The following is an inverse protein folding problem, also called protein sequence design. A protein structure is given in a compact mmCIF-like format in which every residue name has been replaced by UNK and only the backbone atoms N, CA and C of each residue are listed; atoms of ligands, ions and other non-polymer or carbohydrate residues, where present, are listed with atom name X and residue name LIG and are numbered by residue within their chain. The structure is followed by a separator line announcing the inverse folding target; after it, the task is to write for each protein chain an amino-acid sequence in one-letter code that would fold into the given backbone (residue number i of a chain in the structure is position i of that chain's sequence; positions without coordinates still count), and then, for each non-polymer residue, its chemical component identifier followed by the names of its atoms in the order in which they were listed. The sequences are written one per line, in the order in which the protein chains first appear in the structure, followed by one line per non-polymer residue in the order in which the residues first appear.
data_IF_342035588241
#
_entry.id   IF_342035588241
#
_cell.length_a   1.000
_cell.length_b   1.000
_cell.length_c   1.000
_cell.angle_alpha   90.00
_cell.angle_beta   90.00
_cell.angle_gamma   90.00
#
_symmetry.space_group_name_H-M   'P 1'
#
loop_
_entity.id
_entity.type
_entity.pdbx_description
1 polymer ?
#
# COMPACT_ATOMS: atom_id res chain seq x y z
N UNK A 1 14.63 -7.65 -22.63
CA UNK A 1 14.36 -7.00 -21.96
C UNK A 1 13.61 -7.23 -20.92
N UNK A 2 14.53 -7.57 -19.25
CA UNK A 2 14.03 -8.47 -18.20
C UNK A 2 13.71 -7.33 -17.45
N UNK A 3 12.55 -6.60 -17.21
CA UNK A 3 11.88 -5.87 -16.45
C UNK A 3 11.44 -6.61 -14.53
N UNK A 4 12.47 -5.90 -13.71
CA UNK A 4 11.62 -6.34 -12.61
C UNK A 4 10.71 -5.50 -12.01
N UNK A 5 9.50 -5.52 -11.37
CA UNK A 5 8.79 -4.78 -10.49
C UNK A 5 8.70 -4.96 -9.14
N UNK A 6 8.42 -3.86 -8.45
CA UNK A 6 8.48 -3.76 -6.83
C UNK A 6 7.31 -3.34 -6.59
N UNK A 7 6.46 -3.42 -6.06
CA UNK A 7 5.44 -3.00 -5.08
C UNK A 7 5.77 -2.43 -3.67
N UNK A 8 5.34 -1.43 -3.96
CA UNK A 8 5.63 0.00 -2.44
C UNK A 8 4.98 0.70 -2.18
N UNK A 9 4.90 1.58 -0.71
CA UNK A 9 4.54 2.46 -0.67
C UNK A 9 5.51 4.01 -0.02
N UNK A 10 6.83 3.43 0.37
CA UNK A 10 7.68 4.95 0.35
C UNK A 10 7.67 5.59 1.38
N UNK A 11 7.01 5.20 2.67
CA UNK A 11 6.21 5.91 3.47
C UNK A 11 7.30 6.27 4.92
N UNK A 12 8.40 6.80 4.31
CA UNK A 12 9.39 7.25 3.95
C UNK A 12 10.27 6.15 2.84
N UNK A 13 10.96 6.48 1.59
CA UNK A 13 11.99 5.89 1.32
C UNK A 13 12.90 5.71 2.48
N UNK A 14 13.91 5.15 2.25
CA UNK A 14 14.67 4.83 3.57
C UNK A 14 15.94 4.06 2.70
N UNK A 15 17.23 4.01 3.44
CA UNK A 15 17.69 3.06 2.91
C UNK A 15 17.35 1.61 2.88
N UNK A 16 16.71 1.12 3.70
CA UNK A 16 16.45 -0.58 3.22
C UNK A 16 15.55 -0.41 1.72
N UNK A 17 14.64 0.53 1.68
CA UNK A 17 14.21 0.43 0.19
C UNK A 17 15.00 0.86 -1.12
N UNK A 18 16.63 1.75 -0.95
CA UNK A 18 17.48 1.69 -1.32
C UNK A 18 18.03 0.29 -2.12
N UNK A 19 18.72 -0.40 -0.42
CA UNK A 19 19.47 -2.00 -0.67
C UNK A 19 18.29 -2.70 -1.39
N UNK A 20 17.11 -2.54 -1.13
CA UNK A 20 16.24 -3.58 -2.30
C UNK A 20 16.15 -3.27 -3.43
N UNK A 21 16.15 -1.82 -4.00
CA UNK A 21 15.64 -1.32 -5.20
C UNK A 21 17.37 -2.23 -6.10
N UNK A 22 18.75 -1.99 -5.12
CA UNK A 22 19.37 -2.23 -5.68
C UNK A 22 19.95 -4.10 -5.84
N UNK A 23 19.34 -4.33 -4.72
CA UNK A 23 19.76 -6.08 -5.05
C UNK A 23 18.75 -6.59 -6.44
N UNK A 24 17.40 -6.25 -6.12
CA UNK A 24 16.20 -6.69 -7.04
C UNK A 24 17.03 -6.35 -8.06
N UNK A 25 18.04 -5.39 -8.88
CA UNK A 25 18.18 -5.10 -10.02
C UNK A 25 19.24 -6.42 -10.40
N UNK A 26 20.62 -6.58 -9.29
CA UNK A 26 21.52 -7.35 -9.40
C UNK A 26 20.85 -8.64 -9.48
N UNK A 27 20.11 -9.48 -8.26
CA UNK A 27 20.13 -10.60 -8.41
C UNK A 27 18.85 -11.61 -9.08
N UNK A 28 17.99 -10.15 -10.04
CA UNK A 28 16.79 -10.37 -11.44
C UNK A 28 17.47 -10.43 -12.17
N UNK A 29 19.14 -9.38 -12.74
CA UNK A 29 19.54 -9.37 -13.84
C UNK A 29 18.58 -8.27 -14.74
N UNK A 30 17.71 -7.37 -14.17
CA UNK A 30 16.80 -6.10 -14.94
C UNK A 30 17.57 -5.36 -15.30
N UNK A 31 16.93 -5.40 -16.37
CA UNK A 31 17.21 -4.41 -17.14
C UNK A 31 16.75 -2.69 -16.59
N UNK A 32 15.16 -3.04 -16.73
CA UNK A 32 14.56 -1.64 -15.15
C UNK A 32 14.00 -2.49 -14.72
N UNK A 33 13.92 -1.44 -13.83
CA UNK A 33 12.62 -1.78 -12.19
C UNK A 33 11.84 -0.45 -12.54
N UNK A 34 10.25 -1.19 -12.47
CA UNK A 34 9.14 -0.60 -12.12
C UNK A 34 8.89 -0.34 -10.78
N UNK A 35 8.53 0.97 -10.60
CA UNK A 35 7.49 0.79 -8.91
C UNK A 35 5.87 0.96 -8.97
N UNK A 36 5.44 0.25 -8.44
CA UNK A 36 4.21 0.42 -8.54
C UNK A 36 3.63 1.11 -7.21
N UNK A 37 3.53 2.03 -6.65
CA UNK A 37 3.61 2.81 -5.45
C UNK A 37 2.27 3.39 -5.33
N UNK A 38 1.66 3.10 -4.48
CA UNK A 38 0.69 3.71 -3.42
C UNK A 38 0.46 5.51 -3.59
N UNK A 39 -0.48 6.03 -3.93
CA UNK A 39 -0.84 7.45 -3.69
C UNK A 39 -0.42 8.09 -2.74
N UNK A 40 -1.54 9.29 -1.95
CA UNK A 40 -1.00 9.70 -0.92
C UNK A 40 -1.49 9.31 0.35
N UNK A 41 -2.48 8.04 -0.01
CA UNK A 41 -2.63 7.37 1.37
C UNK A 41 -2.21 5.58 1.17
N UNK A 42 -2.26 5.22 2.44
CA UNK A 42 -1.40 3.65 1.97
C UNK A 42 -2.23 2.69 3.28
N UNK A 43 -1.71 1.76 2.74
CA UNK A 43 -2.36 0.63 3.10
C UNK A 43 -2.60 0.46 4.43
N UNK A 44 -1.99 0.67 5.25
CA UNK A 44 -2.65 1.04 6.96
C UNK A 44 -3.53 1.96 6.88
N UNK A 45 -4.39 2.84 6.11
CA UNK A 45 -5.43 3.69 6.32
C UNK A 45 -4.87 4.70 6.79
N UNK A 46 -3.43 5.35 6.36
CA UNK A 46 -2.58 6.56 6.91
C UNK A 46 -2.51 7.31 5.31
N UNK A 47 -2.27 8.59 5.62
CA UNK A 47 -1.44 9.33 4.74
C UNK A 47 -0.06 8.73 4.82
N UNK A 48 0.29 9.13 3.77
CA UNK A 48 2.35 9.37 3.08
C UNK A 48 2.36 10.42 4.38
N UNK A 49 4.26 10.18 4.26
CA UNK A 49 4.21 11.39 5.37
C UNK A 49 4.80 13.02 4.57
N UNK A 50 5.34 12.15 3.07
CA UNK A 50 5.19 12.97 1.92
C UNK A 50 4.08 12.89 0.63
N UNK A 51 3.93 13.66 -0.25
CA UNK A 51 2.84 13.26 -1.30
C UNK A 51 3.72 12.34 -2.04
N UNK A 52 2.52 11.83 -3.37
CA UNK A 52 3.38 10.65 -4.15
C UNK A 52 4.21 11.59 -4.84
N UNK A 53 4.51 12.87 -5.07
CA UNK A 53 5.22 13.57 -6.41
C UNK A 53 6.73 13.62 -6.06
N UNK A 54 6.93 13.44 -4.53
CA UNK A 54 8.31 13.48 -3.32
C UNK A 54 8.37 12.24 -3.53
N UNK A 55 7.86 11.26 -3.01
CA UNK A 55 7.84 9.76 -3.28
C UNK A 55 8.30 9.12 -4.31
N UNK A 56 7.72 9.72 -5.39
CA UNK A 56 8.12 9.44 -7.15
C UNK A 56 9.30 9.93 -7.02
N UNK A 57 10.16 11.27 -6.76
CA UNK A 57 11.42 11.64 -7.08
C UNK A 57 12.28 11.19 -6.43
N UNK A 58 12.01 10.64 -5.22
CA UNK A 58 13.18 9.65 -3.90
C UNK A 58 13.21 8.05 -4.93
N UNK A 59 12.17 7.64 -5.42
CA UNK A 59 11.96 6.07 -6.17
C UNK A 59 13.24 6.17 -6.98
N UNK A 60 12.98 7.05 -8.21
CA UNK A 60 13.87 7.56 -8.94
C UNK A 60 15.18 7.70 -8.93
N UNK A 61 15.52 8.38 -7.98
CA UNK A 61 17.02 8.82 -7.05
C UNK A 61 17.50 7.97 -6.69
N UNK A 62 16.40 6.93 -6.11
CA UNK A 62 16.92 5.62 -5.49
C UNK A 62 17.26 4.73 -6.64
N UNK A 63 16.91 4.64 -7.82
CA UNK A 63 17.01 3.66 -8.65
C UNK A 63 15.80 3.37 -9.54
N UNK A 64 14.61 3.22 -9.25
CA UNK A 64 13.87 3.03 -9.83
C UNK A 64 13.90 3.57 -11.46
N UNK A 65 13.49 3.16 -12.70
CA UNK A 65 13.16 3.50 -13.89
C UNK A 65 11.97 3.96 -14.11
N UNK A 66 11.06 3.61 -13.97
CA UNK A 66 9.49 4.16 -13.92
C UNK A 66 8.96 4.05 -12.36
N UNK A 67 7.87 4.57 -12.45
CA UNK A 67 7.06 5.00 -11.28
C UNK A 67 5.34 5.01 -11.63
N UNK A 68 5.22 3.65 -11.53
CA UNK A 68 3.42 4.00 -11.52
C UNK A 68 2.76 4.21 -10.30
N UNK A 69 1.52 4.71 -10.07
CA UNK A 69 0.65 4.91 -9.30
C UNK A 69 -0.62 3.89 -9.33
N UNK A 70 -0.52 2.85 -7.92
CA UNK A 70 -1.30 1.84 -7.41
C UNK A 70 -2.74 2.85 -7.18
N UNK A 71 -3.64 2.87 -7.40
CA UNK A 71 -5.18 3.28 -7.84
C UNK A 71 -5.50 3.04 -5.86
N UNK A 72 -5.89 4.12 -5.58
CA UNK A 72 -6.28 4.32 -3.78
C UNK A 72 -7.05 2.73 -3.11
N UNK A 73 -8.29 2.41 -4.07
CA UNK A 73 -8.95 1.33 -3.93
C UNK A 73 -8.10 -0.08 -3.61
N UNK A 74 -6.81 -0.15 -3.72
CA UNK A 74 -5.93 -1.17 -3.34
C UNK A 74 -4.52 -0.81 -2.89
N UNK A 75 -4.43 0.47 -2.41
CA UNK A 75 -3.25 1.52 -2.27
C UNK A 75 -3.95 1.41 -0.55
N UNK A 76 -5.32 1.68 -0.21
CA UNK A 76 -6.03 1.62 1.15
C UNK A 76 -6.63 0.44 1.41
N UNK A 77 -6.31 -1.07 0.73
CA UNK A 77 -7.36 -2.16 0.64
C UNK A 77 -7.16 -3.02 1.77
N UNK A 78 -7.02 -4.21 2.20
CA UNK A 78 -6.59 -4.79 2.95
C UNK A 78 -5.14 -5.68 2.13
N UNK A 79 -4.47 -6.50 2.96
CA UNK A 79 -3.34 -7.07 2.07
C UNK A 79 -3.44 -8.06 0.94
N UNK A 80 -4.75 -8.38 1.10
CA UNK A 80 -5.53 -9.15 -0.15
C UNK A 80 -5.98 -8.43 -1.48
N UNK A 81 -6.31 -7.02 -0.84
CA UNK A 81 -7.17 -6.31 -2.27
C UNK A 81 -5.68 -5.71 -2.68
N UNK A 82 -4.70 -4.88 -1.91
CA UNK A 82 -3.34 -4.79 -1.94
C UNK A 82 -2.76 -5.27 -3.01
N UNK A 83 -2.58 -6.61 -2.82
CA UNK A 83 -2.02 -7.29 -3.45
C UNK A 83 -2.57 -7.72 -5.39
N UNK A 84 -4.19 -7.99 -4.47
CA UNK A 84 -4.25 -8.78 -6.52
C UNK A 84 -4.62 -7.08 -7.03
N UNK A 85 -4.63 -5.91 -6.56
CA UNK A 85 -4.23 -4.93 -7.74
C UNK A 85 -3.68 -4.48 -8.11
N UNK A 86 -2.50 -4.86 -7.33
CA UNK A 86 -1.12 -4.53 -7.80
C UNK A 86 -0.51 -5.43 -8.95
N UNK A 87 -0.82 -6.41 -8.79
CA UNK A 87 -0.68 -7.93 -9.43
C UNK A 87 -1.34 -7.64 -11.06
N UNK A 88 -2.76 -7.28 -10.63
CA UNK A 88 -3.59 -7.11 -11.72
C UNK A 88 -2.84 -6.04 -12.74
N UNK A 89 -2.58 -4.93 -12.23
CA UNK A 89 -1.84 -3.59 -12.77
C UNK A 89 -0.49 -4.30 -13.98
N UNK A 90 0.38 -5.19 -13.04
CA UNK A 90 1.51 -5.54 -13.42
C UNK A 90 1.25 -6.94 -14.86
N UNK A 91 0.76 -7.03 -14.70
CA UNK A 91 -0.08 -8.08 -15.54
C UNK A 91 -0.43 -7.74 -16.75
N UNK A 92 -1.52 -6.68 -16.59
CA UNK A 92 -1.56 -5.48 -17.45
C UNK A 92 -1.03 -5.20 -18.17
N UNK A 93 0.18 -4.06 -17.63
CA UNK A 93 1.46 -3.65 -18.37
C UNK A 93 1.87 -4.50 -19.67
N UNK A 94 1.77 -5.68 -19.20
CA UNK A 94 2.48 -6.53 -20.44
C UNK A 94 3.94 -6.67 -20.55
N UNK A 95 5.10 -5.90 -19.43
CA UNK A 95 6.15 -6.13 -19.75
C UNK A 95 6.57 -6.71 -18.77
N UNK A 96 6.36 -6.75 -17.58
CA UNK A 96 7.11 -7.25 -16.21
C UNK A 96 7.31 -8.73 -16.43
N UNK A 97 8.02 -9.59 -16.31
CA UNK A 97 8.87 -10.27 -16.01
C UNK A 97 9.21 -10.98 -14.59
N UNK A 98 9.26 -10.31 -13.81
CA UNK A 98 9.78 -10.49 -12.21
C UNK A 98 8.70 -9.78 -10.92
N UNK A 99 8.56 -9.79 -9.90
CA UNK A 99 8.03 -8.99 -9.01
C UNK A 99 9.06 -9.45 -8.07
N UNK A 100 9.82 -8.76 -7.22
CA UNK A 100 10.94 -8.62 -6.63
C UNK A 100 10.17 -8.19 -5.04
N UNK A 101 10.33 -8.76 -3.87
CA UNK A 101 9.65 -8.32 -2.29
C UNK A 101 10.50 -8.93 -1.45
N UNK A 102 10.59 -7.75 -0.68
CA UNK A 102 11.05 -8.53 0.74
C UNK A 102 10.66 -9.13 2.16
N UNK A 103 11.15 -10.12 2.23
CA UNK A 103 10.67 -10.90 3.59
C UNK A 103 11.42 -11.15 4.41
N UNK A 104 10.95 -10.96 5.68
CA UNK A 104 11.35 -11.21 6.67
C UNK A 104 12.54 -12.87 7.01
N UNK A 105 11.60 -13.66 6.18
CA UNK A 105 12.23 -15.23 6.24
C UNK A 105 13.37 -15.46 4.99
N UNK A 106 12.97 -14.64 4.36
CA UNK A 106 13.70 -15.09 2.92
C UNK A 106 13.73 -15.75 1.74
N UNK A 107 12.79 -17.17 2.23
CA UNK A 107 12.46 -18.02 1.98
C UNK A 107 10.92 -18.35 1.11
N UNK A 108 11.35 -17.93 -0.31
CA UNK A 108 10.39 -18.17 -1.36
C UNK A 108 9.67 -19.70 -1.45
N UNK A 109 10.49 -20.78 -1.08
CA UNK A 109 9.58 -21.71 -1.23
C UNK A 109 8.45 -22.00 0.12
N UNK A 110 9.27 -21.54 1.07
CA UNK A 110 8.36 -21.89 2.53
C UNK A 110 6.85 -20.69 2.35
N UNK A 111 7.16 -19.59 1.62
CA UNK A 111 6.37 -18.63 1.24
C UNK A 111 5.07 -19.07 0.09
N UNK A 112 5.62 -19.42 -0.86
CA UNK A 112 4.82 -20.12 -2.18
C UNK A 112 3.64 -21.26 -1.58
N UNK A 113 4.12 -22.11 -0.69
CA UNK A 113 3.42 -23.26 -0.34
C UNK A 113 2.34 -22.51 0.71
N UNK A 114 2.79 -21.67 1.65
CA UNK A 114 1.53 -21.39 2.40
C UNK A 114 0.92 -20.59 1.45
N UNK A 115 1.19 -19.78 0.41
CA UNK A 115 0.16 -19.32 -0.82
C UNK A 115 -0.53 -19.63 -1.35
N UNK A 116 0.31 -21.25 -2.00
CA UNK A 116 -0.71 -21.98 -2.67
C UNK A 116 -2.01 -22.82 -2.18
N UNK A 117 -1.63 -22.71 -0.36
CA UNK A 117 -2.95 -23.21 0.42
C UNK A 117 -3.51 -22.30 0.44
N UNK A 118 -3.34 -21.25 0.52
CA UNK A 118 -4.68 -20.07 1.04
C UNK A 118 -5.77 -19.40 -0.79
N UNK A 119 -4.60 -20.07 -1.71
CA UNK A 119 -5.15 -19.90 -2.61
C UNK A 119 -6.34 -20.87 -3.29
N UNK A 120 -6.22 -22.00 -2.72
CA UNK A 120 -7.30 -22.89 -3.09
C UNK A 120 -8.41 -22.83 -2.14
N UNK A 121 -8.31 -22.17 -0.62
CA UNK A 121 -9.54 -22.31 0.34
C UNK A 121 -10.26 -23.62 0.70
N UNK A 122 -9.67 -24.82 0.90
CA UNK A 122 -9.98 -25.69 1.04
C UNK A 122 -11.16 -26.25 2.22
N UNK A 123 -12.48 -27.10 1.60
CA UNK A 123 -13.46 -26.75 2.35
C UNK A 123 -13.16 -27.17 3.93
N UNK A 124 -12.36 -27.68 3.70
CA UNK A 124 -11.49 -28.20 5.60
C UNK A 124 -11.03 -26.82 6.26
N UNK A 125 -10.32 -26.21 5.40
CA UNK A 125 -9.87 -24.62 5.93
C UNK A 125 -11.06 -23.79 6.47
N UNK A 126 -11.94 -23.53 5.26
CA UNK A 126 -13.10 -22.75 5.55
C UNK A 126 -13.89 -22.93 7.14
N UNK A 127 -14.08 -24.63 6.89
CA UNK A 127 -14.42 -25.03 7.89
C UNK A 127 -13.76 -24.54 9.93
N UNK A 128 -12.44 -24.88 9.52
CA UNK A 128 -11.95 -24.34 10.82
C UNK A 128 -11.85 -22.78 11.03
N UNK A 129 -11.45 -22.35 9.53
CA UNK A 129 -11.62 -20.56 9.95
C UNK A 129 -13.13 -20.26 10.58
N UNK A 130 -14.22 -21.00 10.17
CA UNK A 130 -15.54 -20.55 10.24
C UNK A 130 -15.62 -20.54 12.06
N UNK A 131 -15.05 -21.88 12.67
CA UNK A 131 -14.99 -22.56 13.85
C UNK A 131 -13.96 -21.49 14.38
N UNK A 132 -12.76 -20.86 14.15
CA UNK A 132 -12.16 -19.85 15.02
C UNK A 132 -12.57 -18.79 14.93
N UNK A 133 -13.59 -17.94 14.10
CA UNK A 133 -14.32 -16.81 13.92
C UNK A 133 -15.53 -16.94 14.97
N UNK A 134 -16.06 -17.70 15.04
CA UNK A 134 -17.04 -17.76 16.38
C UNK A 134 -16.10 -17.56 17.54
N UNK A 135 -15.13 -17.78 17.93
CA UNK A 135 -14.41 -18.00 19.21
C UNK A 135 -14.32 -16.43 19.46
N UNK A 136 -14.32 -15.48 18.45
CA UNK A 136 -14.37 -14.30 18.51
C UNK A 136 -12.87 -13.78 18.41
N UNK A 137 -12.48 -14.29 17.80
CA UNK A 137 -10.53 -14.25 16.52
C UNK A 137 -10.59 -13.09 15.73
N UNK A 138 -9.91 -12.24 15.93
CA UNK A 138 -9.25 -11.45 14.16
C UNK A 138 -9.41 -12.31 13.14
N UNK A 139 -9.81 -11.73 12.20
CA UNK A 139 -9.44 -12.73 11.16
C UNK A 139 -8.30 -12.76 11.00
N UNK A 140 -6.91 -12.39 11.45
CA UNK A 140 -5.47 -12.81 10.93
C UNK A 140 -5.00 -14.07 11.83
N UNK A 141 -5.77 -13.88 13.09
CA UNK A 141 -5.51 -14.93 14.28
C UNK A 141 -6.48 -16.23 13.76
N UNK A 142 -7.62 -16.08 13.50
CA UNK A 142 -8.06 -17.00 13.26
C UNK A 142 -8.13 -17.85 12.16
N UNK A 143 -7.07 -17.14 10.61
CA UNK A 143 -6.84 -17.67 9.86
C UNK A 143 -5.02 -18.76 9.85
N UNK A 144 -4.46 -17.81 10.97
CA UNK A 144 -3.62 -18.34 11.25
C UNK A 144 -3.62 -19.90 11.86
N UNK A 145 -4.46 -19.75 13.30
CA UNK A 145 -5.11 -20.85 13.93
C UNK A 145 -5.78 -22.16 13.10
N UNK A 146 -6.61 -21.56 11.55
CA UNK A 146 -7.07 -22.88 10.78
C UNK A 146 -5.99 -23.04 10.14
N UNK A 147 -5.39 -22.52 9.63
CA UNK A 147 -3.89 -22.92 8.61
C UNK A 147 -3.01 -23.91 9.35
N UNK A 148 -2.70 -23.63 10.45
CA UNK A 148 -1.87 -24.42 11.35
C UNK A 148 -2.47 -26.22 12.16
N UNK A 149 -4.20 -26.02 11.71
CA UNK A 149 -4.99 -26.86 12.31
C UNK A 149 -5.24 -27.74 10.65
N UNK A 150 -4.98 -27.49 10.09
CA UNK A 150 -5.18 -28.37 8.55
C UNK A 150 -3.67 -28.84 8.52
N UNK A 151 -2.50 -28.29 9.65
CA UNK A 151 -0.57 -29.15 8.57
C UNK A 151 -0.87 -29.85 9.62
N UNK A 152 -1.55 -30.03 11.02
CA UNK A 152 -1.10 -30.54 12.39
C UNK A 152 -1.42 -31.92 12.04
N UNK A 153 -1.80 -32.67 10.77
CA UNK A 153 -1.73 -34.14 10.00
C UNK A 153 -0.10 -34.65 9.52
N UNK A 154 0.48 -33.68 9.17
CA UNK A 154 2.01 -33.61 8.69
C UNK A 154 3.07 -33.68 9.18
N UNK A 155 3.56 -32.84 10.30
CA UNK A 155 4.67 -32.78 11.03
C UNK A 155 4.88 -31.80 11.94
N UNK A 156 5.45 -32.29 13.73
CA UNK A 156 5.09 -30.98 14.35
C UNK A 156 6.80 -30.16 14.25
N UNK A 157 7.62 -30.71 13.68
CA UNK A 157 8.66 -29.53 13.18
C UNK A 157 8.60 -28.77 12.56
N UNK A 158 7.68 -28.69 11.46
CA UNK A 158 7.07 -27.81 10.43
C UNK A 158 6.17 -26.79 11.20
N UNK A 159 5.57 -26.89 12.12
CA UNK A 159 4.62 -26.04 12.93
C UNK A 159 4.85 -24.77 13.28
N UNK A 160 6.25 -24.92 13.84
CA UNK A 160 6.76 -23.63 14.30
C UNK A 160 7.54 -22.43 13.86
N UNK A 161 7.96 -23.01 12.80
CA UNK A 161 8.50 -22.28 11.48
C UNK A 161 7.20 -21.83 10.45
N UNK A 162 6.08 -22.46 10.73
CA UNK A 162 5.21 -21.50 9.80
C UNK A 162 4.63 -20.75 10.72
N UNK A 163 4.36 -20.93 11.80
CA UNK A 163 3.77 -19.61 12.90
C UNK A 163 4.06 -18.71 12.93
N UNK A 164 6.03 -18.43 12.87
CA UNK A 164 7.08 -17.51 12.61
C UNK A 164 6.43 -16.83 11.33
N UNK A 165 6.16 -18.05 10.08
CA UNK A 165 5.99 -17.63 9.07
C UNK A 165 4.82 -16.17 8.76
N UNK A 166 3.92 -16.62 9.39
CA UNK A 166 2.47 -15.78 9.17
C UNK A 166 2.24 -14.62 10.43
N UNK A 167 3.48 -14.67 11.50
CA UNK A 167 2.95 -13.36 12.32
C UNK A 167 3.97 -12.16 11.86
N UNK A 168 4.60 -12.59 10.62
CA UNK A 168 5.75 -11.03 10.43
C UNK A 168 4.86 -10.65 8.72
N UNK A 169 4.22 -9.49 9.08
CA UNK A 169 3.90 -8.33 8.27
C UNK A 169 4.28 -8.29 6.77
N UNK A 170 5.46 -8.48 6.49
CA UNK A 170 6.65 -8.41 4.85
C UNK A 170 5.94 -9.77 4.83
N UNK A 171 6.29 -10.86 5.28
CA UNK A 171 5.86 -12.18 4.83
C UNK A 171 4.14 -12.51 4.45
N UNK A 172 3.53 -12.17 5.45
CA UNK A 172 2.52 -11.83 5.18
C UNK A 172 1.71 -11.38 3.92
N UNK A 173 2.38 -9.87 3.67
CA UNK A 173 2.27 -9.28 2.03
C UNK A 173 3.23 -10.09 1.06
N UNK A 174 4.22 -10.39 1.24
CA UNK A 174 4.70 -11.60 -0.03
C UNK A 174 3.45 -12.66 -0.21
N UNK A 175 3.51 -13.07 0.81
CA UNK A 175 2.33 -14.16 0.38
C UNK A 175 1.22 -13.83 -0.23
N UNK A 176 0.30 -12.81 -0.15
CA UNK A 176 -0.72 -11.93 -0.75
C UNK A 176 -0.14 -11.95 -2.03
N UNK A 177 1.00 -11.34 -2.44
CA UNK A 177 1.51 -11.16 -3.43
C UNK A 177 1.94 -12.42 -4.44
N UNK A 178 2.29 -13.62 -3.43
CA UNK A 178 2.08 -14.57 -4.23
C UNK A 178 0.54 -15.47 -4.26
N UNK A 179 -0.05 -15.55 -3.62
CA UNK A 179 -1.60 -16.06 -4.07
C UNK A 179 -2.24 -15.16 -4.94
N UNK A 180 -1.79 -13.88 -4.94
CA UNK A 180 -2.32 -13.01 -6.02
C UNK A 180 -2.15 -13.45 -7.75
N UNK A 181 -0.81 -13.85 -7.48
CA UNK A 181 0.11 -14.45 -8.85
C UNK A 181 -0.70 -15.63 -9.00
N UNK A 182 -0.94 -16.97 -8.00
CA UNK A 182 -1.51 -17.58 -8.34
C UNK A 182 -3.11 -17.44 -9.32
N UNK A 183 -3.99 -16.88 -8.32
CA UNK A 183 -4.90 -16.60 -8.60
C UNK A 183 -5.75 -16.27 -10.08
N UNK A 184 -4.74 -15.21 -10.65
CA UNK A 184 -4.89 -14.20 -11.99
C UNK A 184 -3.87 -15.31 -12.60
N UNK A 185 -3.63 -16.67 -12.75
CA UNK A 185 -2.39 -17.39 -13.91
C UNK A 185 -1.67 -16.54 -14.10
N UNK A 186 -0.77 -15.97 -13.23
CA UNK A 186 0.31 -14.68 -13.93
C UNK A 186 1.93 -15.40 -14.07
N UNK A 187 2.35 -14.32 -15.66
CA UNK A 187 3.82 -15.44 -16.22
C UNK A 187 4.52 -14.65 -15.34
N UNK A 188 4.40 -13.83 -14.67
CA UNK A 188 5.65 -13.27 -13.57
C UNK A 188 6.11 -14.18 -12.56
N UNK A 189 7.42 -14.25 -12.76
CA UNK A 189 8.27 -14.66 -11.65
C UNK A 189 8.29 -14.21 -10.39
N UNK A 190 8.24 -14.63 -8.88
CA UNK A 190 8.13 -14.17 -8.10
C UNK A 190 9.80 -14.39 -7.25
N UNK A 191 10.19 -13.02 -6.78
CA UNK A 191 11.68 -13.14 -6.11
C UNK A 191 11.51 -12.75 -4.78
N UNK A 192 12.17 -13.13 -3.64
CA UNK A 192 12.41 -12.78 -2.20
C UNK A 192 13.78 -11.77 -2.27
N UNK A 193 13.46 -10.94 -1.43
CA UNK A 193 15.20 -10.62 -1.25
C UNK A 193 14.75 -10.43 0.40
N UNK A 194 15.75 -11.12 0.96
CA UNK A 194 15.65 -11.44 2.93
C UNK A 194 15.93 -9.83 3.47
N UNK A 195 15.17 -9.32 4.18
CA UNK A 195 15.22 -7.91 4.79
C UNK A 195 16.53 -8.03 5.92
N UNK A 196 17.11 -6.93 5.60
CA UNK A 196 18.59 -6.68 6.76
C UNK A 196 17.39 -5.66 7.92
N UNK A 197 18.23 -5.75 8.80
CA UNK A 197 17.94 -4.21 9.54
C UNK A 197 17.03 -4.92 10.81
N UNK A 198 16.82 -3.59 11.35
CA UNK A 198 15.60 -4.16 12.78
C UNK A 198 14.60 -4.98 12.78
N UNK A 199 14.19 -5.64 13.49
CA UNK A 199 12.66 -6.14 13.12
C UNK A 199 11.48 -4.79 12.93
N UNK A 200 10.00 -5.45 12.30
CA UNK A 200 9.21 -4.30 11.88
C UNK A 200 8.57 -3.73 12.87
N UNK A 201 8.89 -4.31 14.29
CA UNK A 201 8.18 -3.64 15.77
C UNK A 201 9.48 -2.71 15.90
N UNK A 202 10.40 -2.93 15.87
CA UNK A 202 11.31 -2.40 16.61
C UNK A 202 11.04 -0.31 16.16
N UNK A 203 10.71 0.09 16.93
CA UNK A 203 10.05 1.67 17.33
C UNK A 203 11.27 2.75 17.11
N UNK A 204 12.13 2.08 17.60
CA UNK A 204 12.93 3.25 18.21
C UNK A 204 14.43 3.28 17.00
N UNK A 205 14.94 4.16 16.16
CA UNK A 205 16.47 4.44 15.58
C UNK A 205 17.26 3.95 16.14
N UNK A 206 17.73 2.57 16.00
CA UNK A 206 18.99 2.70 16.55
C UNK A 206 20.39 3.08 15.73
N UNK A 207 21.41 3.23 16.28
CA UNK A 207 22.53 3.93 15.11
C UNK A 207 23.00 2.97 13.75
N UNK A 208 22.00 2.27 13.75
CA UNK A 208 21.78 0.73 12.67
C UNK A 208 21.69 1.61 11.32
N UNK A 209 22.10 0.99 10.52
CA UNK A 209 22.18 2.39 8.82
C UNK A 209 20.29 1.65 8.12
N UNK A 210 19.56 0.65 9.10
CA UNK A 210 18.37 -0.24 8.33
C UNK A 210 17.65 0.47 9.19
N UNK A 211 16.86 1.15 9.61
CA UNK A 211 15.87 1.81 10.12
C UNK A 211 14.18 0.94 9.49
N UNK A 212 13.45 1.42 10.31
CA UNK A 212 12.06 0.70 9.88
C UNK A 212 11.64 2.09 9.50
N UNK A 213 10.32 2.38 8.26
CA UNK A 213 9.63 3.46 7.69
C UNK A 213 8.53 3.81 8.97
N UNK A 214 8.46 2.75 9.72
CA UNK A 214 7.87 3.11 11.26
C UNK A 214 8.32 3.58 12.18
N UNK A 215 9.59 3.21 12.34
CA UNK A 215 10.41 3.88 13.57
C UNK A 215 10.52 5.55 12.28
N UNK A 216 11.15 5.92 11.58
CA UNK A 216 11.27 6.73 10.88
C UNK A 216 10.33 8.32 11.13
N UNK A 217 8.76 7.36 11.17
CA UNK A 217 7.60 8.38 10.91
C UNK A 217 7.03 8.64 12.69
N UNK A 218 7.57 7.51 13.31
CA UNK A 218 7.54 7.83 15.07
C UNK A 218 8.79 8.97 15.66
N UNK A 219 9.78 8.70 14.90
CA UNK A 219 10.96 9.88 15.44
C UNK A 219 10.97 11.20 14.87
N UNK A 220 10.24 11.59 13.73
CA UNK A 220 9.16 12.44 13.09
C UNK A 220 8.22 13.14 13.91
N UNK A 221 7.45 12.45 14.65
CA UNK A 221 6.29 12.65 15.39
C UNK A 221 7.25 13.19 16.67
N UNK A 222 7.56 12.89 16.92
CA UNK A 222 8.52 12.61 18.41
C UNK A 222 9.26 13.88 18.76
N UNK A 223 9.99 13.94 17.44
CA UNK A 223 11.03 15.07 17.71
C UNK A 223 11.30 15.57 15.78
N UNK A 224 10.09 16.71 15.37
CA UNK A 224 9.98 16.80 14.01
C UNK A 224 11.56 17.44 13.54
N UNK A 225 12.72 17.18 13.06
CA UNK A 225 13.84 17.34 12.34
C UNK A 225 14.57 16.53 11.68
N UNK A 226 14.77 17.24 10.31
CA UNK A 226 15.58 16.28 9.18
C UNK A 226 16.82 15.87 9.66
N UNK A 227 17.54 16.65 11.03
CA UNK A 227 18.59 15.44 11.19
C UNK A 227 18.26 14.31 11.88
N UNK A 228 17.40 14.25 12.50
CA UNK A 228 16.82 12.61 13.10
C UNK A 228 16.92 11.66 12.35
N UNK A 229 16.65 11.91 11.10
CA UNK A 229 16.51 10.92 10.37
C UNK A 229 17.27 10.63 9.15
N UNK A 230 18.22 12.07 9.56
CA UNK A 230 19.23 12.09 8.14
C UNK A 230 20.09 10.67 7.86
N UNK A 231 20.61 9.73 8.77
CA UNK A 231 21.06 8.93 8.52
C UNK A 231 20.15 7.65 8.11
N UNK A 232 18.90 7.46 8.41
CA UNK A 232 18.19 6.15 7.35
C UNK A 232 18.25 6.84 6.02
N UNK A 233 17.89 8.01 5.52
CA UNK A 233 18.45 7.93 3.96
C UNK A 233 18.90 8.24 3.16
N UNK A 234 18.88 7.86 2.35
CA UNK A 234 20.25 8.12 0.96
C UNK A 234 20.29 9.46 0.74
N UNK A 235 22.03 9.96 0.72
CA UNK A 235 21.99 11.33 0.51
C UNK A 235 21.44 11.65 -0.95
N UNK A 236 21.35 11.14 -1.60
CA UNK A 236 20.56 12.00 -2.85
C UNK A 236 19.13 12.21 -2.65
N UNK A 237 18.47 10.84 -2.24
CA UNK A 237 17.02 11.22 -1.55
C UNK A 237 16.99 12.21 -0.35
N UNK A 238 17.95 12.35 0.03
CA UNK A 238 18.02 13.52 1.33
C UNK A 238 17.53 14.83 0.71
N UNK A 239 18.36 14.93 -0.14
CA UNK A 239 17.94 16.22 -0.74
C UNK A 239 16.45 16.42 -0.96
N UNK A 240 15.68 15.82 -1.56
CA UNK A 240 14.13 16.33 -1.42
C UNK A 240 13.25 16.15 -0.45
N UNK A 241 13.40 15.90 0.81
CA UNK A 241 13.32 16.00 2.43
C UNK A 241 13.75 17.34 2.57
N UNK A 242 15.21 18.05 2.13
CA UNK A 242 15.31 19.45 2.30
C UNK A 242 14.76 20.19 1.64
N UNK A 243 14.40 19.76 0.51
CA UNK A 243 13.60 21.09 -0.60
C UNK A 243 12.09 21.37 -0.33
N UNK A 244 11.29 20.01 0.53
CA UNK A 244 10.04 20.05 0.83
C UNK A 244 9.93 19.92 2.21
N UNK A 245 10.85 20.09 3.42
CA UNK A 245 10.40 20.50 4.77
C UNK A 245 10.04 21.24 5.15
N UNK A 246 8.69 21.07 6.04
CA UNK A 246 7.78 22.37 6.19
C UNK A 246 7.06 23.38 4.76
N UNK A 247 7.11 22.65 3.68
CA UNK A 247 6.46 23.10 2.27
C UNK A 247 5.43 21.92 2.01
N UNK A 248 5.55 20.82 2.72
CA UNK A 248 4.76 19.75 1.84
C UNK A 248 4.64 18.73 2.57
N UNK A 249 5.42 18.48 3.73
CA UNK A 249 5.94 17.36 4.76
C UNK A 249 6.58 17.87 5.82
N UNK A 250 6.39 17.26 6.58
CA UNK A 250 5.41 15.64 7.28
C UNK A 250 4.44 15.65 7.27
N UNK A 251 3.67 15.24 6.98
CA UNK A 251 2.02 15.03 7.54
C UNK A 251 1.64 13.34 8.00
N UNK A 252 0.89 13.67 8.68
CA UNK A 252 0.55 12.55 9.93
C UNK A 252 -1.16 12.64 9.64
N UNK A 253 -1.22 11.27 10.40
CA UNK A 253 -2.94 10.81 10.49
C UNK A 253 -3.83 11.87 11.25
N UNK A 254 -3.02 12.35 12.24
CA UNK A 254 -4.11 13.70 12.94
C UNK A 254 -4.04 14.69 12.18
N UNK A 255 -3.59 14.98 11.13
CA UNK A 255 -3.53 16.35 10.40
C UNK A 255 -5.24 16.25 9.69
N UNK A 256 -5.62 14.89 9.74
CA UNK A 256 -6.89 15.26 9.07
C UNK A 256 -8.27 15.10 9.74
N UNK A 257 -7.79 15.04 11.39
CA UNK A 257 -8.94 15.24 12.70
C UNK A 257 -10.34 15.52 11.94
N UNK A 258 -10.11 17.27 11.55
CA UNK A 258 -10.70 18.09 12.01
C UNK A 258 -11.72 17.50 10.60
N UNK A 259 -11.26 17.03 9.27
CA UNK A 259 -11.80 16.49 7.77
C UNK A 259 -12.80 15.38 8.36
N UNK A 260 -12.07 14.45 8.56
CA UNK A 260 -12.75 13.29 9.55
C UNK A 260 -14.21 13.60 10.79
N UNK A 261 -13.42 14.13 11.65
CA UNK A 261 -14.74 14.70 12.45
C UNK A 261 -15.99 15.25 11.47
N UNK A 262 -15.63 16.28 10.67
CA UNK A 262 -16.78 16.79 9.89
C UNK A 262 -17.60 15.75 8.80
N UNK A 263 -16.80 15.10 8.60
CA UNK A 263 -17.61 13.75 7.61
C UNK A 263 -18.30 12.70 8.66
N UNK A 264 -18.18 12.11 9.65
CA UNK A 264 -18.77 11.93 10.96
C UNK A 264 -19.86 12.29 11.11
N UNK A 265 -20.41 13.78 11.56
CA UNK A 265 -20.91 14.53 11.66
C UNK A 265 -22.13 14.42 10.44
N UNK A 266 -21.93 14.57 9.31
CA UNK A 266 -22.48 14.04 7.86
C UNK A 266 -23.43 12.68 7.75
N UNK A 267 -23.49 11.57 8.80
CA UNK A 267 -23.94 10.52 8.64
C UNK A 267 -25.11 10.38 9.83
N UNK A 268 -26.23 10.16 9.06
CA UNK A 268 -27.19 9.52 10.40
C UNK A 268 -27.75 8.51 10.22
N UNK A 269 -27.57 7.35 9.46
CA UNK A 269 -27.75 6.07 10.00
C UNK A 269 -26.69 5.13 8.99
N UNK A 270 -26.95 3.77 9.45
CA UNK A 270 -25.85 3.15 8.98
C UNK A 270 -25.94 2.93 7.88
N UNK A 271 -27.32 2.57 7.01
CA UNK A 271 -27.01 2.28 5.81
C UNK A 271 -26.29 3.22 4.98
N UNK A 272 -26.12 4.60 4.94
CA UNK A 272 -25.16 5.45 4.33
C UNK A 272 -23.48 5.37 5.05
N UNK A 273 -23.55 5.00 6.10
CA UNK A 273 -21.80 4.06 6.13
C UNK A 273 -21.56 2.88 5.79
N UNK A 274 -22.76 2.46 5.48
CA UNK A 274 -22.46 0.85 4.62
C UNK A 274 -22.25 0.86 3.33
N UNK A 275 -22.61 2.06 2.58
CA UNK A 275 -22.18 2.56 1.71
C UNK A 275 -20.67 2.51 1.24
N UNK A 276 -20.31 2.34 2.51
CA UNK A 276 -18.41 2.82 2.21
C UNK A 276 -17.71 2.02 1.85
N UNK A 277 -16.35 1.53 1.54
CA UNK A 277 -15.62 0.73 0.81
C UNK A 277 -14.99 0.02 2.05
N UNK A 278 -15.38 -1.33 2.67
CA UNK A 278 -14.66 -1.76 3.89
C UNK A 278 -15.60 -1.70 5.27
N UNK A 279 -16.33 -1.09 4.67
CA UNK A 279 -17.64 -1.02 6.48
C UNK A 279 -18.53 -1.85 6.51
N UNK A 280 -18.83 -2.68 7.06
CA UNK A 280 -19.45 -3.76 7.30
C UNK A 280 -20.35 -2.98 8.62
N UNK A 281 -21.85 -3.55 8.85
CA UNK A 281 -22.61 -3.21 10.11
C UNK A 281 -22.20 -3.09 11.33
N UNK A 282 -21.52 -3.90 11.91
CA UNK A 282 -20.95 -3.95 13.19
C UNK A 282 -19.92 -2.75 13.21
N UNK A 283 -19.19 -2.07 12.03
CA UNK A 283 -18.14 -0.90 12.33
C UNK A 283 -18.90 0.34 12.53
N UNK A 284 -20.38 -0.03 11.55
CA UNK A 284 -20.82 1.31 11.06
C UNK A 284 -21.97 1.62 12.85
N UNK A 285 -22.12 0.71 12.89
CA UNK A 285 -22.92 0.41 14.34
C UNK A 285 -21.95 1.18 15.17
N UNK A 286 -21.08 1.01 15.44
CA UNK A 286 -19.96 1.17 16.84
C UNK A 286 -19.87 2.80 16.54
N UNK A 287 -19.28 3.07 15.20
CA UNK A 287 -18.58 4.54 14.81
C UNK A 287 -20.14 5.18 15.19
N UNK A 288 -21.59 4.85 14.75
CA UNK A 288 -22.52 6.04 15.47
C UNK A 288 -22.58 5.94 16.98
N UNK A 289 -22.70 5.10 17.51
CA UNK A 289 -22.23 5.14 19.09
C UNK A 289 -21.53 5.79 19.70
N UNK A 290 -19.95 6.00 19.10
CA UNK A 290 -19.04 6.32 19.61
C UNK A 290 -19.02 7.49 19.01
N UNK A 291 -19.34 8.17 18.76
CA UNK A 291 -19.04 9.66 17.44
C UNK A 291 -18.57 10.94 18.61
N UNK A 292 -19.40 10.60 19.63
CA UNK A 292 -19.39 12.04 20.26
C UNK A 292 -18.60 11.65 20.77
N UNK A 293 -17.22 10.94 20.81
CA UNK A 293 -16.36 11.06 22.07
C UNK A 293 -14.95 11.01 21.01
N UNK A 294 -15.26 11.39 19.78
CA UNK A 294 -14.20 11.99 18.77
C UNK A 294 -13.24 13.11 19.36
N UNK A 295 -12.09 12.97 19.53
CA UNK A 295 -11.08 13.99 19.84
C UNK A 295 -10.20 13.96 18.95
N UNK A 296 -9.29 12.80 18.23
CA UNK A 296 -8.87 13.28 16.83
C UNK A 296 -8.66 11.34 16.03
N UNK A 297 -8.35 11.55 14.83
CA UNK A 297 -8.40 10.57 14.30
C UNK A 297 -7.74 9.52 14.98
N UNK A 298 -6.26 9.08 15.10
CA UNK A 298 -5.87 8.22 15.89
C UNK A 298 -6.60 8.10 17.39
N UNK A 299 -6.56 8.60 17.83
CA UNK A 299 -7.66 8.26 19.02
C UNK A 299 -9.51 7.91 18.80
N UNK A 300 -9.32 8.29 18.18
CA UNK A 300 -10.74 7.60 17.57
C UNK A 300 -10.68 6.33 16.69
N UNK A 301 -9.53 6.18 16.16
CA UNK A 301 -9.42 4.61 15.59
C UNK A 301 -9.34 3.87 16.60
N UNK A 302 -8.34 4.10 17.62
CA UNK A 302 -8.05 3.04 18.92
C UNK A 302 -9.74 3.07 19.51
N UNK A 303 -10.45 4.21 19.76
CA UNK A 303 -11.52 3.58 19.93
C UNK A 303 -12.77 2.56 19.52
N UNK A 304 -12.71 3.07 18.46
CA UNK A 304 -13.03 1.68 17.09
C UNK A 304 -12.60 -0.02 17.33
N UNK A 305 -11.23 0.20 17.55
CA UNK A 305 -10.37 -1.23 17.54
C UNK A 305 -11.82 -2.23 19.04
N UNK A 306 -11.52 -3.21 18.60
CA UNK A 306 -12.03 -4.20 19.79
C UNK A 306 -11.18 -5.63 19.02
N UNK A 307 -11.36 -6.79 19.64
CA UNK A 307 -10.75 -8.01 19.85
C UNK A 307 -10.65 -8.29 18.19
N UNK A 308 -11.97 -8.27 18.29
CA UNK A 308 -11.84 -8.79 16.11
C UNK A 308 -11.62 -7.78 15.30
N UNK A 309 -11.84 -6.32 15.18
CA UNK A 309 -11.47 -5.20 14.66
C UNK A 309 -9.66 -4.68 14.69
N UNK A 310 -8.53 -4.92 14.01
CA UNK A 310 -7.79 -4.22 14.44
C UNK A 310 -7.60 -3.17 13.94
N UNK A 311 -6.54 -2.26 14.62
CA UNK A 311 -6.26 -0.68 14.81
C UNK A 311 -6.01 -0.77 12.92
N UNK A 312 -5.42 -1.54 12.24
CA UNK A 312 -5.30 -0.68 11.10
C UNK A 312 -6.25 -1.13 9.82
N UNK A 313 -7.07 -2.48 10.32
CA UNK A 313 -8.52 -2.14 10.00
C UNK A 313 -9.81 -1.11 10.29
N UNK A 314 -9.78 -0.49 11.57
CA UNK A 314 -10.19 0.90 11.83
C UNK A 314 -9.82 1.85 11.13
N UNK A 315 -8.76 2.29 11.05
CA UNK A 315 -7.74 3.47 10.09
C UNK A 315 -8.34 3.03 8.68
N UNK A 316 -7.94 2.23 8.08
CA UNK A 316 -8.82 2.20 6.99
C UNK A 316 -10.15 2.32 6.54
N UNK A 317 -11.27 1.75 7.33
CA UNK A 317 -12.16 2.53 7.21
C UNK A 317 -12.50 3.84 7.77
N UNK A 318 -12.08 4.21 8.30
CA UNK A 318 -12.40 6.17 8.81
C UNK A 318 -11.78 6.64 7.75
N UNK A 319 -10.52 5.90 7.30
CA UNK A 319 -9.96 6.21 5.94
C UNK A 319 -10.65 6.69 4.85
N UNK A 320 -11.69 6.00 4.64
CA UNK A 320 -12.52 5.48 3.97
C UNK A 320 -13.92 6.04 3.23
N UNK A 321 -14.44 6.36 4.74
CA UNK A 321 -15.31 7.46 5.07
C UNK A 321 -14.42 9.20 4.70
N UNK A 322 -13.73 9.27 5.31
CA UNK A 322 -12.84 10.71 4.90
C UNK A 322 -12.90 10.88 3.74
N UNK A 323 -12.26 10.00 2.82
CA UNK A 323 -12.33 9.80 1.10
C UNK A 323 -13.23 9.77 0.15
N UNK A 324 -14.09 9.81 0.87
CA UNK A 324 -15.95 8.71 0.63
C UNK A 324 -15.72 8.07 -0.53
N UNK A 325 -15.27 7.21 -0.32
CA UNK A 325 -14.67 5.74 -0.97
C UNK A 325 -15.67 4.90 -1.12
N UNK A 326 -16.74 4.96 -2.18
CA UNK A 326 -17.96 3.92 -2.14
C UNK A 326 -17.57 2.48 -2.50
N UNK A 327 -18.31 1.87 -2.11
CA UNK A 327 -18.38 0.31 -1.99
C UNK A 327 -18.54 -0.38 -3.55
N UNK A 328 -19.44 0.52 -4.39
CA UNK A 328 -19.99 0.01 -5.60
C UNK A 328 -18.69 0.43 -6.27
N UNK A 329 -18.10 1.40 -6.25
CA UNK A 329 -16.92 1.83 -6.79
C UNK A 329 -15.73 0.94 -7.12
N UNK A 330 -15.62 0.51 -5.76
CA UNK A 330 -14.37 -0.45 -5.31
C UNK A 330 -14.74 -1.74 -6.11
N UNK A 331 -16.16 -2.42 -6.37
CA UNK A 331 -16.71 -3.68 -6.48
C UNK A 331 -16.50 -3.75 -8.06
N UNK A 332 -16.90 -2.59 -9.07
CA UNK A 332 -16.62 -2.74 -10.20
C UNK A 332 -14.99 -2.39 -10.58
N UNK A 333 -13.98 -1.86 -9.66
CA UNK A 333 -12.43 -1.43 -9.78
C UNK A 333 -11.83 -3.41 -9.82
N UNK A 334 -12.18 -4.21 -8.54
CA UNK A 334 -11.66 -5.39 -8.34
C UNK A 334 -12.62 -6.41 -9.41
N UNK A 335 -13.58 -5.90 -9.95
CA UNK A 335 -14.04 -7.04 -10.79
C UNK A 335 -13.37 -7.19 -12.53
N UNK A 336 -13.50 -5.57 -12.64
CA UNK A 336 -12.96 -5.13 -13.96
C UNK A 336 -11.61 -5.19 -14.44
N UNK A 337 -10.34 -5.29 -13.72
CA UNK A 337 -8.69 -5.34 -13.07
C UNK A 337 -8.78 -3.45 -13.77
N UNK A 338 -8.77 -2.74 -12.69
CA UNK A 338 -8.23 -1.64 -12.92
C UNK A 338 -7.98 -0.55 -13.59
N UNK A 339 -8.85 -1.04 -14.64
CA UNK A 339 -9.00 0.33 -15.57
C UNK A 339 -7.88 0.78 -16.54
N UNK A 340 -6.70 1.32 -15.75
CA UNK A 340 -5.55 2.40 -16.44
C UNK A 340 -4.38 2.45 -15.35
N UNK A 341 -3.08 2.36 -16.21
CA UNK A 341 -1.85 2.78 -15.43
C UNK A 341 -1.47 4.24 -15.65
N UNK A 342 -0.78 4.76 -14.76
CA UNK A 342 -1.03 6.02 -14.52
C UNK A 342 0.50 6.41 -14.20
N UNK A 343 1.82 6.78 -14.78
CA UNK A 343 2.72 6.95 -15.09
C UNK A 343 3.16 8.31 -14.37
N UNK A 344 3.72 8.69 -12.85
CA UNK A 344 4.16 9.00 -12.29
C UNK A 344 5.49 9.79 -12.26
N UNK A 345 6.35 9.21 -12.85
CA UNK A 345 7.33 9.65 -13.18
C UNK A 345 8.71 8.64 -13.74
N UNK A 346 9.61 9.01 -14.76
CA UNK A 346 10.51 7.80 -15.15
C UNK A 346 11.84 8.26 -15.38
N UNK A 347 12.83 7.75 -15.70
CA UNK A 347 14.13 8.18 -15.88
C UNK A 347 13.88 8.33 -17.86
N UNK A 348 14.83 8.82 -17.98
CA UNK A 348 15.16 9.38 -19.82
C UNK A 348 15.15 7.95 -20.10
N UNK A 349 16.17 7.19 -19.60
CA UNK A 349 16.72 5.69 -20.31
C UNK A 349 15.24 4.42 -20.14
N UNK A 350 14.70 4.82 -19.71
CA UNK A 350 13.38 4.14 -19.37
C UNK A 350 12.55 4.35 -21.12
N UNK A 351 13.06 5.42 -21.67
CA UNK A 351 11.81 5.57 -22.80
C UNK A 351 11.76 3.85 -23.46
N UNK A 352 13.09 2.90 -23.54
CA UNK A 352 12.38 1.56 -24.59
C UNK A 352 11.54 1.18 -24.09
N UNK A 353 11.66 1.04 -22.57
CA UNK A 353 10.29 0.16 -21.78
C UNK A 353 9.21 1.16 -21.75
N UNK A 354 9.16 2.39 -21.54
CA UNK A 354 7.88 2.97 -22.24
C UNK A 354 7.65 3.25 -23.65
N UNK A 355 8.26 2.77 -24.91
CA UNK A 355 7.41 2.53 -26.26
C UNK A 355 7.22 1.13 -26.38
N UNK A 356 7.48 0.14 -25.16
CA UNK A 356 7.18 -1.65 -25.29
C UNK A 356 6.27 -1.21 -24.46
N UNK A 357 5.66 -0.76 -23.15
CA UNK A 357 5.02 -1.22 -22.51
C UNK A 357 3.81 -0.44 -23.12
N UNK A 358 3.80 0.52 -24.00
CA UNK A 358 2.68 1.24 -25.52
C UNK A 358 1.98 0.27 -26.20
N UNK A 359 2.92 -0.20 -26.74
CA UNK A 359 2.55 -1.93 -27.28
C UNK A 359 1.97 -2.76 -26.96
N UNK A 360 2.66 -3.26 -25.90
CA UNK A 360 2.27 -4.40 -24.84
C UNK A 360 1.06 -4.34 -23.81
N UNK A 361 0.90 -3.12 -23.92
CA UNK A 361 -0.19 -2.94 -22.09
C UNK A 361 -1.43 -3.23 -22.83
N UNK A 362 -2.27 -4.11 -21.53
CA UNK A 362 -3.83 -3.80 -21.99
C UNK A 362 -4.59 -3.30 -21.66
N UNK A 363 -4.09 -2.13 -20.72
CA UNK A 363 -4.99 -1.32 -20.26
C UNK A 363 -4.10 0.13 -20.97
N UNK A 364 -4.92 1.70 -21.20
CA UNK A 364 -4.97 2.97 -20.98
C UNK A 364 -3.70 3.14 -19.98
N UNK A 365 -2.81 3.97 -21.05
CA UNK A 365 -1.49 4.52 -20.57
C UNK A 365 -1.90 5.52 -19.75
N UNK A 366 -1.77 6.72 -18.50
CA UNK A 366 -1.90 8.07 -18.40
C UNK A 366 -0.71 8.48 -18.26
N UNK A 367 -0.39 9.41 -18.73
CA UNK A 367 0.92 10.47 -18.37
C UNK A 367 0.46 11.81 -18.33
N UNK A 368 -1.06 12.23 -18.91
CA UNK A 368 -1.66 13.89 -18.91
C UNK A 368 -3.27 13.27 -18.37
N UNK A 369 -3.88 13.63 -17.10
CA UNK A 369 -4.91 13.43 -16.88
C UNK A 369 -5.80 14.13 -17.81
N UNK A 370 -5.93 15.10 -18.50
CA UNK A 370 -6.42 15.82 -19.41
C UNK A 370 -6.80 15.34 -20.78
N UNK A 371 -6.12 14.32 -21.09
CA UNK A 371 -6.38 13.52 -21.47
C UNK A 371 -6.87 11.62 -21.32
N UNK A 372 -7.62 11.69 -19.62
CA UNK A 372 -8.03 10.55 -19.47
C UNK A 372 -9.52 10.30 -19.80
N UNK A 373 -10.47 11.59 -19.55
CA UNK A 373 -11.70 10.90 -19.59
C UNK A 373 -12.07 10.32 -21.76
N UNK A 374 -10.71 10.61 -22.57
CA UNK A 374 -11.15 10.40 -24.04
C UNK A 374 -10.43 9.07 -23.90
N UNK A 375 -9.62 8.18 -23.43
CA UNK A 375 -8.83 7.17 -22.85
C UNK A 375 -10.18 5.64 -22.33
N UNK A 376 -10.46 6.23 -21.01
CA UNK A 376 -10.53 5.64 -20.16
C UNK A 376 -12.56 5.34 -20.27
N UNK A 377 -13.18 4.20 -19.91
CA UNK A 377 -14.54 3.82 -19.55
C UNK A 377 -15.10 4.94 -18.63
N UNK A 378 -16.20 4.77 -18.26
CA UNK A 378 -16.63 5.80 -17.62
C UNK A 378 -15.79 4.93 -15.88
N UNK A 379 -16.33 4.06 -16.17
CA UNK A 379 -16.44 2.89 -14.83
C UNK A 379 -14.83 3.40 -14.30
N UNK A 380 -13.53 3.39 -14.79
CA UNK A 380 -12.22 3.32 -14.84
C UNK A 380 -11.82 5.28 -14.13
N UNK A 381 -12.65 5.96 -15.47
CA UNK A 381 -12.85 7.42 -15.48
C UNK A 381 -12.85 7.63 -13.75
N UNK A 382 -13.97 6.86 -13.13
CA UNK A 382 -14.39 7.31 -12.06
C UNK A 382 -13.54 6.65 -10.87
N UNK A 383 -12.79 5.82 -11.38
CA UNK A 383 -11.86 5.37 -10.16
C UNK A 383 -10.24 6.21 -10.12
N UNK A 384 -10.21 6.90 -11.11
CA UNK A 384 -9.49 7.78 -11.71
C UNK A 384 -9.95 9.14 -11.28
N UNK A 385 -10.87 9.67 -10.96
CA UNK A 385 -11.47 10.82 -9.99
C UNK A 385 -11.74 10.32 -8.86
N UNK A 386 -11.57 9.30 -8.21
CA UNK A 386 -11.62 8.79 -6.65
C UNK A 386 -9.83 9.34 -6.46
N UNK A 387 -8.54 8.73 -7.53
CA UNK A 387 -7.26 8.74 -6.84
C UNK A 387 -7.42 10.29 -6.93
N UNK A 388 -7.87 11.58 -7.91
CA UNK A 388 -7.39 12.74 -8.18
C UNK A 388 -8.34 13.51 -6.33
N UNK A 389 -9.18 12.90 -6.34
CA UNK A 389 -9.90 13.44 -4.62
C UNK A 389 -9.34 12.78 -3.84
N UNK A 390 -8.41 11.92 -3.60
CA UNK A 390 -7.62 11.87 -2.70
C UNK A 390 -6.34 12.09 -2.43
N UNK A 391 -5.78 12.68 -3.65
CA UNK A 391 -4.49 13.41 -3.66
C UNK A 391 -5.28 15.44 -3.47
N UNK A 392 -6.46 15.75 -3.83
CA UNK A 392 -6.88 16.59 -3.17
C UNK A 392 -7.03 16.83 -2.09
N UNK A 393 -7.52 15.88 -1.63
CA UNK A 393 -8.09 16.15 -0.11
C UNK A 393 -6.42 15.92 0.86
N UNK A 394 -5.67 15.12 0.63
CA UNK A 394 -4.18 15.09 1.19
C UNK A 394 -3.81 16.65 0.90
N UNK A 395 -3.72 17.32 -0.48
CA UNK A 395 -3.05 18.49 -0.31
C UNK A 395 -4.23 19.81 -0.10
N UNK A 396 -5.07 19.48 0.17
CA UNK A 396 -6.08 20.45 1.39
C UNK A 396 -5.17 20.45 3.14
N UNK A 397 -4.94 19.40 3.15
CA UNK A 397 -4.03 19.50 4.38
C UNK A 397 -3.01 20.09 4.58
N UNK A 398 -2.47 20.07 3.46
CA UNK A 398 -1.02 20.25 3.29
C UNK A 398 -0.78 21.54 3.09
N UNK A 399 -1.58 22.04 2.00
CA UNK A 399 -2.32 23.79 2.09
C UNK A 399 -2.33 24.64 3.40
N UNK A 400 -3.15 23.86 4.34
CA UNK A 400 -3.82 24.24 5.72
C UNK A 400 -2.27 24.72 6.38
N UNK A 401 -1.66 23.74 6.82
CA UNK A 401 -0.41 22.53 7.62
C UNK A 401 0.77 24.01 7.50
N UNK A 402 0.58 24.34 6.14
CA UNK A 402 1.84 24.86 5.52
C UNK A 402 1.87 26.34 4.66
N UNK A 403 0.84 26.59 4.98
CA UNK A 403 -0.27 27.87 4.43
C UNK A 403 0.66 28.05 3.18
N UNK A 404 0.70 27.14 1.69
CA UNK A 404 0.52 26.55 0.84
C UNK A 404 -0.89 27.42 0.10
N UNK A 405 -0.52 26.66 -1.52
CA UNK A 405 -1.74 27.13 -2.13
C UNK A 405 -1.94 25.94 -2.93
N UNK A 406 -3.22 25.86 -2.86
CA UNK A 406 -3.74 24.28 -3.51
C UNK A 406 -3.36 23.98 -4.93
N UNK A 407 -3.22 22.93 -4.59
CA UNK A 407 -2.43 22.15 -5.41
C UNK A 407 -3.55 21.36 -6.77
N UNK A 408 -2.92 21.29 -7.67
CA UNK A 408 -4.10 21.32 -8.88
C UNK A 408 -3.00 19.99 -9.78
N UNK A 409 -3.91 19.18 -9.36
CA UNK A 409 -3.31 17.34 -10.14
C UNK A 409 -3.19 17.65 -11.67
N UNK A 410 -4.34 18.18 -12.54
CA UNK A 410 -4.37 18.39 -13.69
C UNK A 410 -2.95 19.32 -14.20
N UNK A 411 -2.45 19.79 -13.46
CA UNK A 411 -1.28 20.48 -14.22
C UNK A 411 -0.30 19.85 -13.98
N UNK A 412 0.13 18.71 -13.34
CA UNK A 412 1.22 17.99 -13.03
C UNK A 412 1.78 17.49 -14.41
N UNK A 413 2.30 17.34 -14.66
CA UNK A 413 3.44 16.28 -15.49
C UNK A 413 4.19 15.24 -14.53
N UNK A 414 4.27 14.26 -15.48
CA UNK A 414 5.38 13.18 -14.82
C UNK A 414 6.65 13.72 -14.55
N UNK A 415 7.32 12.81 -13.33
CA UNK A 415 8.53 13.76 -12.92
C UNK A 415 9.70 13.10 -14.43
N UNK A 416 10.55 13.43 -14.30
CA UNK A 416 11.31 12.82 -15.05
C UNK A 416 12.89 13.39 -15.07
N UNK A 417 13.30 12.28 -14.63
CA UNK A 417 15.13 12.62 -14.18
C UNK A 417 16.26 12.29 -15.51
N UNK A 418 17.57 12.44 -15.44
CA UNK A 418 18.52 12.07 -16.53
C UNK A 418 18.49 10.61 -16.62
#
# INVERSE_FOLDING_TARGET
MNVTAIIAEYNPFHNGHFYHLKQARLETNADFLIVLMSGDFVQRGEPAILDKWCRTKMALLGGADLVLELPCFSASGSAEYFASGAISLLNASGIVSCLSFGSESGDLKSLSCAASFFAQESALYQTFLKKELKKGLSFPKARQNAFLACQEKNDSDKTSSLETLLDSPNNLLGMEYLKALIRQHSSILPHTIKRQGMGYHDLTLSSSYFGSASGIRKTLTDHPSLESIRHQIPPDVFSVWIDNWNKCGPIFLDDFSALLHYRLLSFHDRLQLCEHYDLSEEIADRILNIRSDFTSFSSFTSLLKTRQITYTRSSRCLLHLLLNMQQKTADSFFKDSAGYLRILGFRKSASALLARMKKTSQLPIITKLADAKKLLSDDAFSVLLQDIFCSNVYHTVVAQKYSGHLYNEYKISPIIIP
#
